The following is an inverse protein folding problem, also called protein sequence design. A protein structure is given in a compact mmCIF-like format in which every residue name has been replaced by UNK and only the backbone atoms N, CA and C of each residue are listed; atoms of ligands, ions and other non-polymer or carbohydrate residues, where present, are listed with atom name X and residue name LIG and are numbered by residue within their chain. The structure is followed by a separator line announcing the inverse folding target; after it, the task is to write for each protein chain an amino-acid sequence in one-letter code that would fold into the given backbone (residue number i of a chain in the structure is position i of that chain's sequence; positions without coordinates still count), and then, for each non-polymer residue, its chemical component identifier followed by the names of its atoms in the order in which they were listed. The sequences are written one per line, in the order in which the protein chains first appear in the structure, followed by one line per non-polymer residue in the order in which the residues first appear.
data_IF_524873232475
#
_entry.id   IF_524873232475
#
_cell.length_a   1.000
_cell.length_b   1.000
_cell.length_c   1.000
_cell.angle_alpha   90.00
_cell.angle_beta   90.00
_cell.angle_gamma   90.00
#
_symmetry.space_group_name_H-M   'P 1'
#
loop_
_entity.id
_entity.type
_entity.pdbx_description
1 polymer ?
#
# COMPACT_ATOMS: atom_id res chain seq x y z
N UNK A 1 -62.85 15.68 -11.11
CA UNK A 1 -63.75 15.36 -11.52
C UNK A 1 -63.49 14.11 -12.03
N UNK A 2 -63.73 12.81 -11.47
CA UNK A 2 -63.69 11.53 -11.95
C UNK A 2 -64.89 10.93 -12.97
N UNK A 3 -64.84 10.52 -13.60
CA UNK A 3 -65.39 9.51 -14.64
C UNK A 3 -65.08 7.91 -14.55
N UNK A 4 -66.21 7.20 -14.64
CA UNK A 4 -65.49 5.78 -14.01
C UNK A 4 -66.05 5.06 -15.13
N UNK A 5 -64.88 3.58 -15.41
CA UNK A 5 -65.66 2.37 -15.43
C UNK A 5 -65.43 2.01 -16.78
N UNK A 6 -65.78 0.95 -17.21
CA UNK A 6 -65.52 -0.44 -17.11
C UNK A 6 -64.17 -1.75 -17.59
N UNK A 7 -63.45 -2.14 -17.51
CA UNK A 7 -63.05 -3.77 -17.69
C UNK A 7 -63.72 -4.49 -19.08
N UNK A 8 -62.94 -4.99 -19.94
CA UNK A 8 -63.01 -5.77 -20.79
C UNK A 8 -61.91 -6.47 -21.04
N UNK A 9 -62.12 -7.48 -20.14
CA UNK A 9 -61.24 -8.75 -20.37
C UNK A 9 -61.21 -9.36 -21.84
N UNK A 10 -60.14 -10.12 -22.01
CA UNK A 10 -60.47 -11.69 -22.96
C UNK A 10 -58.66 -10.88 -23.61
N UNK A 11 -57.93 -11.39 -23.49
CA UNK A 11 -57.51 -12.50 -24.18
C UNK A 11 -56.43 -12.64 -25.17
N UNK A 12 -55.37 -12.32 -25.13
CA UNK A 12 -54.70 -12.92 -26.02
C UNK A 12 -53.37 -13.22 -25.77
N UNK A 13 -53.45 -14.43 -25.15
CA UNK A 13 -52.59 -15.24 -24.87
C UNK A 13 -51.78 -15.76 -26.21
N UNK A 14 -50.47 -14.97 -26.90
CA UNK A 14 -49.95 -15.60 -28.03
C UNK A 14 -48.42 -15.84 -27.50
N UNK A 15 -48.32 -16.94 -27.12
CA UNK A 15 -46.89 -17.37 -27.31
C UNK A 15 -45.80 -16.88 -28.00
N UNK A 16 -45.29 -16.45 -28.61
CA UNK A 16 -43.81 -16.52 -29.16
C UNK A 16 -42.46 -16.70 -28.37
N UNK A 17 -42.13 -17.87 -28.48
CA UNK A 17 -40.56 -18.45 -28.02
C UNK A 17 -39.57 -17.62 -29.39
N UNK A 18 -38.67 -17.76 -28.62
CA UNK A 18 -37.12 -17.75 -29.56
C UNK A 18 -36.17 -16.78 -29.18
N UNK A 19 -35.35 -16.84 -29.21
CA UNK A 19 -33.80 -15.82 -29.32
C UNK A 19 -33.68 -16.06 -28.09
N UNK A 20 -33.20 -16.49 -27.19
CA UNK A 20 -31.94 -16.27 -25.67
C UNK A 20 -30.69 -16.06 -26.63
N UNK A 21 -30.11 -14.74 -26.96
CA UNK A 21 -28.64 -14.48 -27.08
C UNK A 21 -27.40 -15.21 -26.21
N UNK A 22 -26.41 -15.82 -27.02
CA UNK A 22 -25.57 -16.43 -25.89
C UNK A 22 -24.68 -15.21 -25.61
N UNK A 23 -25.02 -15.30 -23.73
CA UNK A 23 -24.17 -14.40 -22.91
C UNK A 23 -22.94 -15.19 -22.52
N UNK A 24 -21.98 -14.66 -23.41
CA UNK A 24 -20.53 -14.80 -23.02
C UNK A 24 -20.40 -14.10 -21.60
N UNK A 25 -19.60 -15.18 -20.90
CA UNK A 25 -20.05 -14.77 -19.64
C UNK A 25 -18.71 -14.37 -19.35
N UNK A 26 -18.28 -13.05 -19.55
CA UNK A 26 -17.42 -12.22 -19.19
C UNK A 26 -16.79 -12.65 -18.11
N UNK A 27 -15.86 -13.49 -17.63
CA UNK A 27 -15.11 -13.61 -16.31
C UNK A 27 -14.48 -12.44 -15.70
N UNK A 28 -14.95 -11.47 -15.39
CA UNK A 28 -14.49 -10.44 -14.22
C UNK A 28 -13.30 -10.93 -13.40
N UNK A 29 -12.20 -10.74 -13.37
CA UNK A 29 -11.07 -11.26 -12.73
C UNK A 29 -11.19 -10.12 -11.12
N UNK A 30 -11.74 -10.57 -10.39
CA UNK A 30 -11.82 -9.77 -8.83
C UNK A 30 -10.78 -9.76 -8.79
N UNK A 31 -9.82 -8.77 -8.65
CA UNK A 31 -8.52 -8.66 -8.15
C UNK A 31 -8.88 -8.57 -6.68
N UNK A 32 -8.33 -9.58 -5.67
CA UNK A 32 -8.26 -9.68 -4.05
C UNK A 32 -7.04 -8.20 -3.83
N UNK A 33 -7.59 -7.17 -4.11
CA UNK A 33 -6.73 -6.00 -3.30
C UNK A 33 -6.01 -6.21 -1.98
N UNK A 34 -4.62 -6.83 -1.89
CA UNK A 34 -4.23 -6.90 -0.53
C UNK A 34 -4.75 -6.05 0.17
N UNK A 35 -5.07 -5.94 1.78
CA UNK A 35 -5.06 -4.76 2.86
C UNK A 35 -3.30 -4.38 3.04
N UNK A 36 -3.46 -3.31 2.32
CA UNK A 36 -2.16 -2.51 2.23
C UNK A 36 -2.40 -1.93 3.83
N UNK A 37 -1.46 -2.35 5.14
CA UNK A 37 -1.31 -2.21 6.00
C UNK A 37 -0.70 -1.14 6.41
N UNK A 38 -1.81 -0.11 7.17
CA UNK A 38 -1.40 0.98 7.94
C UNK A 38 -0.56 0.81 8.67
N UNK A 39 0.98 0.75 8.73
CA UNK A 39 1.59 0.64 9.81
C UNK A 39 1.40 2.32 10.38
N UNK A 40 1.53 2.32 11.35
CA UNK A 40 2.04 3.06 12.26
C UNK A 40 3.43 4.14 11.52
N UNK A 41 3.26 4.82 10.92
CA UNK A 41 4.63 5.81 10.67
C UNK A 41 5.17 6.29 11.84
N UNK A 42 6.02 5.93 12.24
CA UNK A 42 6.95 6.45 13.17
C UNK A 42 7.68 7.93 12.40
N UNK A 43 7.32 9.25 13.37
CA UNK A 43 7.85 10.26 12.74
C UNK A 43 9.24 10.38 12.69
N UNK A 44 10.30 10.02 11.43
CA UNK A 44 11.50 10.11 11.14
C UNK A 44 12.08 11.01 10.90
N UNK A 45 13.07 12.37 11.57
CA UNK A 45 14.00 12.85 11.54
C UNK A 45 14.45 13.25 9.99
N UNK A 46 14.73 14.56 9.05
CA UNK A 46 15.58 14.55 8.11
C UNK A 46 16.92 13.72 8.29
N UNK A 47 17.65 13.82 7.17
CA UNK A 47 19.72 13.44 7.55
C UNK A 47 19.63 15.12 8.00
N UNK A 48 19.57 16.15 7.35
CA UNK A 48 20.03 17.16 8.00
C UNK A 48 19.57 17.98 9.04
N UNK A 49 18.68 17.82 9.75
CA UNK A 49 18.54 17.83 10.97
C UNK A 49 19.09 17.36 12.00
N UNK A 50 19.96 16.15 11.61
CA UNK A 50 20.76 15.17 12.79
C UNK A 50 22.73 15.36 12.01
N UNK A 51 22.82 15.98 11.32
CA UNK A 51 23.84 16.35 10.38
C UNK A 51 24.43 14.80 9.72
N UNK A 52 24.16 14.20 9.29
CA UNK A 52 23.84 12.88 8.72
C UNK A 52 25.11 13.49 7.63
N UNK A 53 26.00 12.06 7.40
CA UNK A 53 27.08 12.20 5.95
C UNK A 53 27.44 10.48 5.91
N UNK A 54 27.50 10.44 4.76
CA UNK A 54 27.96 8.82 4.34
C UNK A 54 29.20 8.40 4.30
N UNK A 55 29.86 8.70 5.77
CA UNK A 55 31.82 8.73 5.66
C UNK A 55 31.28 8.65 7.45
N UNK A 56 32.37 7.69 8.22
CA UNK A 56 32.36 7.63 9.22
C UNK A 56 32.78 8.89 10.40
N UNK A 57 32.51 8.85 11.63
CA UNK A 57 33.06 10.35 12.36
C UNK A 57 34.18 9.49 13.24
N UNK A 58 34.69 10.20 14.11
CA UNK A 58 36.03 9.31 15.02
C UNK A 58 35.46 8.11 15.06
N UNK A 59 35.89 7.13 13.90
CA UNK A 59 35.62 5.54 13.97
C UNK A 59 33.90 5.05 14.17
N UNK A 60 33.10 6.04 14.45
CA UNK A 60 31.44 5.07 14.62
C UNK A 60 30.99 5.50 13.26
N UNK A 61 30.47 4.20 12.92
CA UNK A 61 29.49 3.95 11.72
C UNK A 61 28.45 3.61 11.95
N UNK A 62 27.20 3.81 11.35
CA UNK A 62 26.15 3.41 11.37
C UNK A 62 25.69 2.02 11.49
N UNK A 63 26.63 1.47 10.78
CA UNK A 63 26.90 0.10 10.72
C UNK A 63 26.91 -1.07 12.41
N UNK A 64 27.58 0.12 13.53
CA UNK A 64 27.42 -0.66 14.52
C UNK A 64 26.55 0.35 15.67
N UNK A 65 25.93 1.40 14.71
CA UNK A 65 24.66 2.00 15.94
C UNK A 65 23.90 1.09 16.51
N UNK A 66 22.89 1.66 17.30
CA UNK A 66 21.98 0.78 17.38
C UNK A 66 20.80 0.59 16.59
N UNK A 67 20.36 2.05 16.26
CA UNK A 67 19.59 2.51 15.53
C UNK A 67 19.29 1.87 13.60
N UNK A 68 20.98 1.12 13.31
CA UNK A 68 20.17 1.16 12.35
C UNK A 68 19.61 0.07 12.41
N UNK A 69 19.24 -0.53 10.58
CA UNK A 69 19.00 -1.47 10.33
C UNK A 69 19.15 -1.71 9.30
N UNK A 70 19.49 -3.03 9.04
CA UNK A 70 20.26 -3.49 7.70
C UNK A 70 19.30 -4.07 6.94
N UNK A 71 19.50 -4.20 5.54
CA UNK A 71 18.56 -4.60 4.60
C UNK A 71 17.97 -5.31 4.91
N UNK A 72 16.89 -5.24 4.37
CA UNK A 72 15.76 -6.21 4.58
C UNK A 72 15.91 -7.42 3.29
N UNK A 73 15.41 -9.03 3.71
CA UNK A 73 15.75 -9.67 2.71
C UNK A 73 15.24 -9.31 1.36
N UNK A 74 16.10 -9.41 -0.05
CA UNK A 74 15.84 -9.15 -1.55
C UNK A 74 16.34 -7.42 -1.40
N UNK A 75 16.57 -6.70 -0.71
CA UNK A 75 17.10 -5.60 -0.62
C UNK A 75 18.55 -5.05 -0.61
N UNK A 76 19.11 -4.18 -0.95
CA UNK A 76 19.99 -3.59 -0.90
C UNK A 76 20.46 -2.20 0.21
N UNK A 77 19.18 -1.94 0.67
CA UNK A 77 18.99 -0.55 0.84
C UNK A 77 18.65 -0.95 2.65
N UNK A 78 19.90 -0.37 3.34
CA UNK A 78 19.96 -0.27 5.38
C UNK A 78 18.79 1.27 4.99
N UNK A 79 18.26 1.26 6.63
CA UNK A 79 17.53 2.38 7.02
C UNK A 79 18.30 2.31 8.51
N UNK A 80 17.42 3.76 8.74
CA UNK A 80 17.88 3.56 10.28
C UNK A 80 16.60 3.97 10.97
N UNK A 81 15.95 3.35 12.17
CA UNK A 81 14.80 4.15 13.20
C UNK A 81 14.69 5.43 13.43
N UNK A 82 15.18 6.42 13.55
CA UNK A 82 15.71 7.92 13.55
C UNK A 82 15.35 8.68 12.77
N UNK A 83 16.39 8.24 11.51
CA UNK A 83 16.75 9.34 10.29
C UNK A 83 16.14 8.75 8.74
N UNK A 84 15.22 9.50 8.25
CA UNK A 84 14.31 9.14 7.27
C UNK A 84 15.60 8.83 5.55
N UNK A 85 15.12 7.70 5.16
CA UNK A 85 16.02 7.47 3.77
C UNK A 85 16.33 6.41 3.70
N UNK A 86 17.26 6.19 2.92
CA UNK A 86 18.63 5.14 2.54
C UNK A 86 20.02 5.46 3.96
N UNK A 87 20.23 4.55 4.05
CA UNK A 87 21.62 4.90 5.18
C UNK A 87 22.85 3.94 5.11
N UNK A 88 23.45 4.11 4.57
CA UNK A 88 24.75 3.62 4.39
C UNK A 88 25.42 3.35 5.30
N UNK A 89 25.92 1.78 5.23
CA UNK A 89 26.73 1.68 6.92
C UNK A 89 28.00 1.65 7.18
N UNK A 90 28.79 2.71 6.52
CA UNK A 90 29.29 3.58 6.63
C UNK A 90 29.29 4.88 7.15
N UNK A 91 28.02 5.40 7.42
CA UNK A 91 27.60 6.82 6.98
C UNK A 91 27.88 7.01 9.21
N UNK A 92 27.55 8.26 9.44
CA UNK A 92 27.20 8.54 10.65
C UNK A 92 26.31 10.11 11.00
N UNK A 93 25.75 9.77 12.07
CA UNK A 93 25.23 11.35 12.74
C UNK A 93 24.77 11.39 13.76
N UNK A 94 24.31 12.71 14.46
CA UNK A 94 24.77 13.11 15.77
C UNK A 94 23.89 12.00 17.28
N UNK A 95 22.52 11.34 16.46
CA UNK A 95 22.20 10.53 17.25
C UNK A 95 22.64 9.64 17.16
N UNK A 96 24.17 9.01 17.08
CA UNK A 96 24.88 7.42 16.85
C UNK A 96 25.26 7.30 18.50
N UNK A 97 24.43 6.21 18.37
CA UNK A 97 24.56 5.39 20.04
C UNK A 97 25.47 4.02 19.75
N UNK A 98 26.23 3.36 19.85
CA UNK A 98 27.21 1.88 19.99
C UNK A 98 26.14 1.33 20.54
N UNK A 99 26.30 -0.33 19.79
CA UNK A 99 25.50 -1.35 19.75
C UNK A 99 26.37 -1.79 20.66
N UNK A 100 25.40 -2.07 22.04
CA UNK A 100 26.13 -2.93 23.34
C UNK A 100 26.13 -4.91 22.93
#
# INVERSE_FOLDING_TARGET
MTLLAPTRRHAILAAAAGLATAATRARAAVGTAAPVGLGTMVPSVSKGAVGYVDRSRHGEVCGACVWFKPPAPGSTASHCHLVAGRISPAGWCEAWMKRG
#
